data_IF_506208421278
#
_entry.id   IF_506208421278
#
_cell.length_a   1.000
_cell.length_b   1.000
_cell.length_c   1.000
_cell.angle_alpha   90.00
_cell.angle_beta   90.00
_cell.angle_gamma   90.00
#
_symmetry.space_group_name_H-M   'P 1'
#
loop_
_entity.id
_entity.type
_entity.pdbx_description
1 polymer ?
#
# COMPACT_ATOMS: atom_id res chain seq x y z
N UNK A 1 32.79 5.51 -61.63
CA UNK A 1 34.18 4.86 -60.52
C UNK A 1 34.20 5.42 -59.08
N UNK A 2 33.89 6.35 -58.93
CA UNK A 2 34.35 6.87 -57.41
C UNK A 2 32.99 7.53 -56.75
N UNK A 3 31.94 7.38 -57.85
CA UNK A 3 30.59 7.93 -56.94
C UNK A 3 30.28 6.54 -57.11
N UNK A 4 30.37 5.27 -57.72
CA UNK A 4 29.98 4.11 -57.32
C UNK A 4 30.78 3.60 -55.99
N UNK A 5 31.94 3.57 -55.76
CA UNK A 5 32.63 3.39 -54.58
C UNK A 5 32.14 3.74 -53.39
N UNK A 6 31.77 5.05 -53.31
CA UNK A 6 31.26 5.77 -52.31
C UNK A 6 30.20 5.44 -52.01
N UNK A 7 29.00 4.95 -53.20
CA UNK A 7 28.20 4.42 -52.74
C UNK A 7 28.20 2.95 -52.21
N UNK A 8 29.12 1.87 -52.44
CA UNK A 8 29.18 0.76 -52.12
C UNK A 8 30.25 1.28 -50.77
N UNK A 9 30.86 1.93 -50.42
CA UNK A 9 31.61 1.97 -49.10
C UNK A 9 29.99 2.68 -48.04
N UNK A 10 29.38 3.16 -48.39
CA UNK A 10 27.92 4.02 -47.51
C UNK A 10 27.27 2.77 -47.19
N UNK A 11 26.97 1.96 -48.35
CA UNK A 11 26.18 0.81 -48.17
C UNK A 11 26.45 -0.22 -47.43
N UNK A 12 27.77 -0.61 -47.47
CA UNK A 12 28.48 -1.80 -46.65
C UNK A 12 28.49 -1.62 -44.95
N UNK A 13 28.32 0.22 -44.68
CA UNK A 13 28.53 0.87 -43.73
C UNK A 13 27.36 0.21 -42.93
N UNK A 14 26.26 0.70 -43.27
CA UNK A 14 24.85 1.12 -43.23
C UNK A 14 24.31 -1.05 -42.76
N UNK A 15 25.14 -1.67 -43.57
CA UNK A 15 25.25 -3.12 -43.26
C UNK A 15 25.13 -3.91 -42.24
N UNK A 16 26.96 -3.37 -41.86
CA UNK A 16 27.34 -3.68 -40.79
C UNK A 16 26.92 -2.96 -39.70
N UNK A 17 26.08 -1.88 -39.80
CA UNK A 17 25.65 -1.11 -38.67
C UNK A 17 24.52 -1.62 -38.13
N UNK A 18 23.76 -2.74 -38.80
CA UNK A 18 22.36 -2.99 -38.81
C UNK A 18 22.85 -4.28 -38.30
N UNK A 19 23.77 -5.13 -38.55
CA UNK A 19 24.34 -6.59 -37.96
C UNK A 19 24.96 -6.40 -37.02
N UNK A 20 25.42 -4.88 -36.68
CA UNK A 20 26.30 -4.82 -35.34
C UNK A 20 24.84 -4.78 -34.29
N UNK A 21 24.05 -3.89 -34.24
CA UNK A 21 22.69 -3.35 -33.79
C UNK A 21 21.97 -4.71 -33.86
N UNK A 22 21.79 -5.77 -34.35
CA UNK A 22 21.21 -7.01 -34.17
C UNK A 22 21.84 -7.75 -33.48
N UNK A 23 22.86 -7.44 -32.95
CA UNK A 23 24.23 -8.21 -31.91
C UNK A 23 23.95 -7.61 -30.82
N UNK A 24 23.32 -6.99 -30.58
CA UNK A 24 22.64 -5.71 -28.94
C UNK A 24 21.55 -6.40 -28.34
N UNK A 25 20.81 -7.64 -29.27
CA UNK A 25 19.66 -8.18 -28.20
C UNK A 25 20.30 -9.69 -28.26
N UNK A 26 21.56 -10.23 -28.66
CA UNK A 26 22.08 -11.33 -28.86
C UNK A 26 21.97 -12.43 -27.41
N UNK A 27 21.69 -13.25 -27.52
CA UNK A 27 21.47 -14.14 -25.84
C UNK A 27 22.79 -14.40 -25.14
N UNK A 28 23.88 -14.70 -25.90
CA UNK A 28 25.43 -14.14 -25.73
C UNK A 28 25.24 -12.87 -24.73
N UNK A 29 25.55 -13.20 -23.28
CA UNK A 29 25.61 -11.99 -22.73
C UNK A 29 27.15 -10.81 -22.89
N UNK A 30 28.07 -11.92 -23.35
CA UNK A 30 29.56 -11.25 -24.07
C UNK A 30 29.20 -10.70 -25.37
N UNK A 31 28.99 -11.19 -25.79
CA UNK A 31 28.75 -10.73 -27.61
C UNK A 31 28.06 -9.55 -27.57
N UNK A 32 26.96 -9.35 -26.55
CA UNK A 32 25.79 -8.54 -26.53
C UNK A 32 26.37 -7.82 -25.71
N UNK A 33 27.00 -7.25 -25.09
CA UNK A 33 27.81 -6.34 -24.55
C UNK A 33 28.89 -5.59 -24.88
N UNK A 34 29.13 -6.31 -25.76
CA UNK A 34 30.67 -6.10 -26.84
C UNK A 34 29.83 -5.00 -28.01
N UNK A 35 28.54 -5.24 -28.15
CA UNK A 35 27.87 -5.04 -29.67
C UNK A 35 27.32 -3.76 -28.98
N UNK A 36 27.10 -3.55 -27.65
CA UNK A 36 26.74 -2.47 -26.98
C UNK A 36 27.83 -1.54 -26.58
N UNK A 37 28.86 -1.91 -26.41
CA UNK A 37 29.90 -1.34 -26.13
C UNK A 37 30.31 -0.28 -27.54
N UNK A 38 30.74 -1.06 -28.62
CA UNK A 38 30.58 -0.70 -30.15
C UNK A 38 29.28 0.38 -30.40
N UNK A 39 28.27 0.11 -30.18
CA UNK A 39 27.30 0.87 -30.68
C UNK A 39 27.42 2.23 -29.83
N UNK A 40 27.84 1.76 -28.49
CA UNK A 40 27.71 3.50 -27.75
C UNK A 40 28.62 4.51 -28.59
N UNK A 41 29.90 4.00 -28.83
CA UNK A 41 31.44 4.78 -29.39
C UNK A 41 31.38 4.56 -30.56
N UNK A 42 30.20 4.36 -31.50
CA UNK A 42 29.34 4.58 -32.55
C UNK A 42 28.23 6.17 -32.48
N UNK A 43 27.36 5.81 -31.57
CA UNK A 43 26.51 7.10 -31.15
C UNK A 43 27.02 8.72 -31.21
N UNK A 44 28.46 8.65 -30.95
CA UNK A 44 28.86 10.08 -30.43
C UNK A 44 29.36 10.20 -31.78
N UNK A 45 29.13 9.55 -32.70
CA UNK A 45 29.61 9.99 -34.38
C UNK A 45 28.06 10.57 -35.09
N UNK A 46 27.96 11.81 -35.26
CA UNK A 46 26.33 12.28 -36.22
C UNK A 46 26.21 11.35 -37.52
N UNK A 47 27.22 10.88 -37.99
CA UNK A 47 27.00 10.24 -38.91
C UNK A 47 26.07 8.56 -38.99
N UNK A 48 26.18 8.00 -37.62
CA UNK A 48 25.66 6.72 -37.01
C UNK A 48 24.60 7.11 -35.89
N UNK A 49 24.50 8.17 -35.28
CA UNK A 49 23.63 8.80 -34.87
C UNK A 49 22.01 8.45 -34.92
N UNK A 50 21.70 8.98 -35.99
CA UNK A 50 20.22 8.48 -36.40
C UNK A 50 19.94 7.55 -36.50
N UNK A 51 20.83 6.42 -37.48
CA UNK A 51 20.01 5.33 -37.83
C UNK A 51 19.71 4.39 -36.01
N UNK A 52 21.39 4.41 -35.57
CA UNK A 52 21.30 3.98 -34.16
C UNK A 52 19.99 4.41 -32.99
N UNK A 53 19.64 4.94 -32.92
CA UNK A 53 18.15 5.90 -32.68
C UNK A 53 17.00 5.39 -33.06
N UNK A 54 17.23 5.35 -34.50
CA UNK A 54 15.72 4.85 -35.27
C UNK A 54 15.78 3.39 -35.05
N UNK A 55 16.91 2.60 -34.68
CA UNK A 55 16.96 0.55 -34.18
C UNK A 55 16.09 0.67 -33.35
N UNK A 56 16.92 1.91 -32.13
CA UNK A 56 16.39 1.79 -30.43
C UNK A 56 15.22 2.29 -30.26
N UNK A 57 14.43 3.06 -31.01
CA UNK A 57 12.79 3.29 -31.43
C UNK A 57 12.00 2.26 -32.17
N UNK A 58 12.79 1.67 -33.04
CA UNK A 58 12.26 0.18 -33.73
C UNK A 58 11.57 -1.01 -32.49
N UNK A 59 12.86 -0.84 -32.02
CA UNK A 59 12.72 -1.64 -30.69
C UNK A 59 12.04 -1.35 -29.43
N UNK A 60 11.70 -0.16 -28.86
CA UNK A 60 10.53 0.55 -28.27
C UNK A 60 9.15 0.16 -28.65
N UNK A 61 9.63 0.69 -29.92
CA UNK A 61 7.21 0.06 -30.68
C UNK A 61 7.66 -0.95 -30.30
N UNK A 62 8.22 -2.30 -30.46
CA UNK A 62 7.93 -3.83 -30.42
C UNK A 62 7.47 -3.89 -28.92
N UNK A 63 7.71 -3.42 -28.07
CA UNK A 63 7.17 -2.77 -26.83
C UNK A 63 5.48 -2.87 -26.50
N UNK A 64 5.31 -2.06 -27.54
CA UNK A 64 3.67 -1.64 -27.72
C UNK A 64 2.11 -2.62 -28.05
N UNK A 65 3.41 -3.62 -29.27
CA UNK A 65 2.72 -4.85 -29.18
C UNK A 65 2.08 -5.99 -28.55
N UNK A 66 0.76 -6.79 -28.86
CA UNK A 66 0.64 -7.79 -27.70
C UNK A 66 1.05 -8.97 -28.09
N UNK A 67 2.00 -9.19 -29.06
CA UNK A 67 3.32 -10.16 -28.86
C UNK A 67 4.47 -9.66 -29.75
N UNK A 68 5.79 -9.87 -28.99
CA UNK A 68 6.69 -9.88 -29.46
C UNK A 68 6.67 -10.29 -31.06
N UNK A 69 7.20 -9.31 -32.39
CA UNK A 69 7.34 -9.86 -33.50
C UNK A 69 8.50 -11.47 -33.28
N UNK A 70 7.99 -12.68 -34.23
CA UNK A 70 8.75 -14.11 -33.63
C UNK A 70 9.77 -14.32 -34.36
N UNK A 71 10.07 -13.18 -35.29
CA UNK A 71 11.70 -13.12 -36.24
C UNK A 71 13.01 -12.32 -35.54
N UNK A 72 12.11 -12.02 -33.73
CA UNK A 72 13.24 -10.89 -33.06
C UNK A 72 13.43 -12.41 -32.04
N UNK A 73 12.93 -13.74 -31.89
CA UNK A 73 13.20 -14.87 -30.92
C UNK A 73 12.87 -15.95 -31.75
N UNK A 74 12.99 -15.97 -32.70
CA UNK A 74 12.56 -17.25 -33.42
C UNK A 74 13.58 -18.27 -33.71
N UNK A 75 13.88 -19.41 -33.07
CA UNK A 75 14.64 -20.46 -32.86
C UNK A 75 14.85 -20.67 -34.77
N UNK A 76 15.69 -20.44 -35.24
CA UNK A 76 16.33 -20.98 -36.63
C UNK A 76 17.73 -20.33 -37.25
N UNK A 77 18.91 -20.56 -36.65
CA UNK A 77 20.12 -20.91 -37.76
C UNK A 77 20.79 -21.88 -37.01
N UNK A 78 19.95 -23.01 -37.63
CA UNK A 78 20.57 -24.51 -37.66
C UNK A 78 21.63 -24.89 -36.87
N UNK A 79 21.13 -25.78 -36.19
CA UNK A 79 21.24 -27.66 -36.22
C UNK A 79 20.63 -28.60 -35.92
N UNK A 80 19.91 -29.66 -36.64
CA UNK A 80 19.32 -30.59 -36.18
C UNK A 80 18.62 -30.80 -35.41
N UNK A 81 16.75 -31.28 -35.98
CA UNK A 81 16.79 -33.00 -35.54
C UNK A 81 15.95 -32.82 -34.54
N UNK A 82 14.69 -32.86 -34.10
CA UNK A 82 13.66 -33.78 -33.30
C UNK A 82 12.50 -33.21 -33.21
N UNK A 83 11.05 -33.63 -33.84
CA UNK A 83 10.35 -32.98 -33.20
C UNK A 83 9.47 -33.09 -31.85
N UNK A 84 8.82 -32.14 -31.35
CA UNK A 84 7.72 -32.82 -30.36
C UNK A 84 6.73 -31.48 -29.92
N UNK A 85 5.50 -31.47 -30.34
CA UNK A 85 4.41 -31.44 -29.80
C UNK A 85 3.78 -29.75 -28.63
N UNK A 86 2.81 -28.79 -29.60
CA UNK A 86 2.21 -28.28 -29.08
C UNK A 86 1.83 -27.70 -27.98
N UNK A 87 2.60 -26.56 -26.28
CA UNK A 87 1.77 -26.92 -25.03
C UNK A 87 0.86 -24.91 -25.31
N UNK A 88 -0.46 -24.89 -25.57
CA UNK A 88 -1.05 -24.09 -25.47
C UNK A 88 -1.20 -23.76 -24.00
N UNK A 89 -1.21 -22.49 -23.71
CA UNK A 89 -1.37 -22.09 -22.32
C UNK A 89 0.01 -21.30 -21.72
N UNK A 90 -0.07 -20.05 -21.62
CA UNK A 90 0.73 -19.57 -20.40
C UNK A 90 0.67 -17.78 -20.05
N UNK A 91 0.45 -17.02 -19.27
CA UNK A 91 -0.09 -15.94 -19.18
C UNK A 91 2.08 -15.15 -19.01
N UNK A 92 2.03 -13.69 -19.36
CA UNK A 92 3.25 -13.33 -18.15
C UNK A 92 4.46 -14.06 -18.43
N UNK A 93 5.45 -13.49 -19.30
CA UNK A 93 6.54 -13.51 -19.40
C UNK A 93 7.26 -12.16 -20.24
N UNK A 94 7.39 -11.19 -20.06
CA UNK A 94 8.28 -10.24 -20.71
C UNK A 94 9.89 -11.34 -20.67
N UNK A 95 10.12 -11.23 -21.92
CA UNK A 95 11.52 -12.45 -22.14
C UNK A 95 12.77 -11.94 -20.86
N UNK A 96 13.26 -12.81 -20.17
CA UNK A 96 14.27 -12.69 -19.24
C UNK A 96 15.34 -11.36 -19.73
N UNK A 97 15.77 -10.73 -19.05
CA UNK A 97 16.19 -9.77 -19.63
C UNK A 97 16.00 -8.53 -20.19
N UNK A 98 14.69 -8.26 -20.78
CA UNK A 98 14.11 -6.99 -21.52
C UNK A 98 14.03 -6.10 -20.23
N UNK A 99 13.63 -6.45 -19.17
CA UNK A 99 13.49 -5.19 -17.90
C UNK A 99 14.72 -4.97 -17.85
N UNK A 100 16.26 -6.10 -17.49
CA UNK A 100 17.34 -5.26 -17.92
C UNK A 100 17.73 -4.54 -18.71
N UNK A 101 17.44 -4.57 -20.01
CA UNK A 101 17.70 -4.17 -20.91
C UNK A 101 17.18 -2.11 -20.81
N UNK A 102 15.95 -2.26 -20.55
CA UNK A 102 15.24 -1.50 -20.49
C UNK A 102 15.55 -0.40 -19.29
N UNK A 103 16.13 -1.02 -18.12
CA UNK A 103 16.46 -0.23 -17.09
C UNK A 103 17.61 0.24 -17.71
N UNK A 104 19.32 -0.72 -18.16
CA UNK A 104 20.13 -0.11 -18.73
C UNK A 104 20.45 0.61 -19.52
N UNK A 105 19.58 1.12 -20.43
CA UNK A 105 18.77 1.96 -21.69
C UNK A 105 18.62 3.20 -20.73
N UNK A 106 17.69 2.90 -19.94
CA UNK A 106 17.44 4.23 -19.12
C UNK A 106 18.41 4.80 -18.45
N UNK A 107 19.29 3.84 -17.92
CA UNK A 107 20.96 4.58 -16.99
C UNK A 107 21.92 4.95 -17.72
N UNK A 108 21.70 4.40 -19.21
CA UNK A 108 22.65 4.49 -20.43
C UNK A 108 22.44 6.42 -20.81
N UNK A 109 20.85 6.35 -21.18
CA UNK A 109 20.61 7.54 -21.59
C UNK A 109 20.28 9.10 -20.55
N UNK A 110 20.37 8.33 -19.29
CA UNK A 110 20.56 9.64 -17.99
C UNK A 110 22.08 9.51 -17.08
N UNK A 111 23.21 9.00 -17.94
CA UNK A 111 24.35 8.90 -16.66
C UNK A 111 25.22 9.94 -16.60
N UNK A 112 25.48 10.70 -17.52
CA UNK A 112 25.65 11.85 -17.68
C UNK A 112 24.58 13.51 -17.88
N UNK A 113 23.47 13.39 -17.71
CA UNK A 113 22.79 14.63 -18.09
C UNK A 113 21.55 13.72 -17.67
N UNK A 114 20.58 14.84 -16.61
CA UNK A 114 19.04 14.35 -16.47
C UNK A 114 18.36 14.28 -17.20
N UNK A 115 17.58 12.60 -17.49
CA UNK A 115 16.68 12.82 -18.67
C UNK A 115 15.91 13.53 -18.82
N UNK A 116 15.43 13.74 -20.48
CA UNK A 116 14.84 14.65 -20.85
C UNK A 116 13.46 15.03 -20.53
N UNK A 117 12.57 16.00 -20.50
CA UNK A 117 11.62 15.52 -19.55
C UNK A 117 10.21 15.00 -20.68
N UNK A 118 10.79 15.18 -22.23
CA UNK A 118 9.93 14.30 -23.12
C UNK A 118 9.99 12.96 -23.16
N UNK A 119 11.33 12.10 -22.39
CA UNK A 119 11.72 11.02 -21.92
C UNK A 119 11.25 10.54 -20.85
N UNK A 120 10.97 11.23 -19.45
CA UNK A 120 10.45 10.89 -18.80
C UNK A 120 8.81 10.63 -18.73
N UNK A 121 8.06 11.88 -19.66
CA UNK A 121 6.69 12.04 -19.80
C UNK A 121 6.44 10.81 -21.02
N UNK A 122 7.28 10.14 -21.68
CA UNK A 122 6.82 9.12 -22.73
C UNK A 122 7.22 7.76 -21.93
N UNK A 123 8.30 7.96 -21.08
CA UNK A 123 8.25 6.27 -19.90
C UNK A 123 7.27 6.54 -18.73
N UNK A 124 6.79 7.69 -18.40
CA UNK A 124 5.84 7.75 -17.52
C UNK A 124 4.51 7.07 -18.21
N UNK A 125 4.21 7.84 -19.12
CA UNK A 125 3.12 7.51 -20.58
C UNK A 125 3.10 5.77 -20.33
N UNK A 126 3.93 5.06 -20.96
CA UNK A 126 4.05 3.55 -21.26
C UNK A 126 3.83 3.02 -20.27
N UNK A 127 4.39 3.36 -18.98
CA UNK A 127 4.06 2.68 -17.14
C UNK A 127 2.55 3.04 -17.06
N UNK A 128 2.04 4.44 -17.15
CA UNK A 128 0.39 4.34 -16.62
C UNK A 128 0.00 3.40 -17.59
N UNK A 129 0.01 3.32 -19.24
CA UNK A 129 -0.90 2.82 -20.03
C UNK A 129 -0.57 1.15 -20.04
N UNK A 130 0.26 0.87 -19.32
CA UNK A 130 0.02 -0.76 -19.13
C UNK A 130 0.03 -1.31 -17.53
N UNK A 131 0.34 -0.76 -16.68
CA UNK A 131 0.21 -1.32 -15.04
C UNK A 131 -1.36 -0.99 -14.58
N UNK A 132 -2.21 -2.25 -14.63
CA UNK A 132 -3.38 -2.30 -13.88
C UNK A 132 -3.10 -2.02 -12.45
N UNK A 133 -4.62 -1.53 -11.94
CA UNK A 133 -5.12 -1.52 -10.45
C UNK A 133 -4.62 -2.36 -9.84
N UNK A 134 -4.98 -3.51 -10.25
CA UNK A 134 -4.38 -5.24 -9.49
C UNK A 134 -3.26 -5.18 -9.50
N UNK A 135 -2.47 -4.68 -10.43
CA UNK A 135 -0.86 -5.08 -10.28
C UNK A 135 -0.45 -3.98 -9.35
N UNK A 136 -0.92 -2.51 -9.46
CA UNK A 136 -0.17 -1.84 -8.13
C UNK A 136 -0.86 -2.37 -6.37
N UNK A 137 -2.19 -2.39 -6.94
CA UNK A 137 -2.21 -3.33 -5.30
C UNK A 137 -1.76 -4.65 -4.62
N UNK A 138 -1.37 -5.37 -5.42
CA UNK A 138 -0.50 -6.64 -5.32
C UNK A 138 0.92 -6.24 -5.04
N UNK A 139 1.84 -5.33 -5.75
CA UNK A 139 3.12 -4.70 -5.45
C UNK A 139 2.97 -3.54 -4.52
N UNK A 140 1.80 -3.54 -3.72
CA UNK A 140 1.55 -2.51 -2.76
C UNK A 140 2.61 -2.52 -1.53
N UNK A 141 2.50 -3.92 -0.86
CA UNK A 141 3.11 -4.28 0.10
C UNK A 141 4.95 -3.78 0.16
N UNK A 142 5.40 -3.98 -1.10
CA UNK A 142 6.83 -3.43 -1.40
C UNK A 142 7.13 -2.39 -1.71
N UNK A 143 5.72 -1.66 -2.74
CA UNK A 143 6.12 -0.06 -2.66
C UNK A 143 5.52 1.02 -1.43
N UNK A 144 5.39 0.28 -0.59
CA UNK A 144 5.00 1.39 0.45
C UNK A 144 6.28 1.26 1.73
N UNK A 145 7.44 0.07 1.08
CA UNK A 145 9.02 0.24 1.99
C UNK A 145 9.89 1.10 1.49
N UNK A 146 9.03 2.11 0.02
CA UNK A 146 10.16 2.43 -0.93
C UNK A 146 9.69 3.83 0.37
N UNK A 147 11.10 5.09 -0.09
CA UNK A 147 10.78 6.23 0.22
C UNK A 147 9.83 6.90 -0.03
N UNK A 148 9.23 7.94 1.04
CA UNK A 148 8.03 8.75 1.12
C UNK A 148 7.65 9.44 -0.19
N UNK A 149 8.56 10.25 -0.86
CA UNK A 149 8.42 11.00 -2.21
C UNK A 149 7.80 9.89 -3.35
N UNK A 150 8.50 8.81 -3.25
CA UNK A 150 8.24 7.45 -4.30
C UNK A 150 6.75 7.16 -4.04
N UNK A 151 6.45 6.43 -2.39
CA UNK A 151 5.07 6.32 -1.97
C UNK A 151 4.13 6.99 -2.50
N UNK A 152 4.19 8.58 -2.20
CA UNK A 152 3.44 9.46 -2.67
C UNK A 152 2.85 9.31 -4.14
N UNK A 153 4.13 9.70 -5.02
CA UNK A 153 3.97 9.21 -6.41
C UNK A 153 3.12 8.43 -6.74
N UNK A 154 3.41 6.99 -6.00
CA UNK A 154 1.89 5.61 -6.40
C UNK A 154 0.95 6.13 -5.63
N UNK A 155 0.76 6.78 -4.82
CA UNK A 155 -0.48 7.33 -4.63
C UNK A 155 -1.48 8.47 -5.14
N UNK A 156 -0.31 9.00 -5.89
CA UNK A 156 -0.98 9.97 -6.89
C UNK A 156 -1.47 9.03 -8.37
N UNK A 157 -1.45 7.73 -8.81
CA UNK A 157 -1.17 7.13 -10.06
C UNK A 157 -3.45 7.32 -9.99
N UNK A 158 -3.91 6.55 -11.17
CA UNK A 158 -5.72 6.82 -11.38
C UNK A 158 -5.96 5.23 -10.39
N UNK A 159 -5.61 5.22 -9.26
CA UNK A 159 -6.39 3.85 -8.39
C UNK A 159 -7.24 5.17 -7.36
N UNK A 160 -8.45 4.86 -7.99
CA UNK A 160 -9.78 5.03 -6.72
C UNK A 160 -8.86 5.11 -5.42
N UNK A 161 -9.31 6.38 -4.99
CA UNK A 161 -8.92 6.63 -3.31
C UNK A 161 -9.00 5.86 -2.78
N UNK A 162 -10.34 5.06 -2.48
CA UNK A 162 -11.13 4.19 -1.72
C UNK A 162 -10.95 2.96 -1.73
N UNK A 163 -10.11 2.49 -3.03
CA UNK A 163 -9.37 1.06 -2.89
C UNK A 163 -8.44 1.57 -2.33
N UNK A 164 -7.62 2.21 -2.76
CA UNK A 164 -5.88 2.35 -2.27
C UNK A 164 -6.16 2.08 -0.62
N UNK A 165 -6.77 2.62 -0.52
CA UNK A 165 -6.75 2.96 1.12
C UNK A 165 -7.17 1.44 1.93
N UNK A 166 -8.03 1.14 1.30
CA UNK A 166 -8.86 -0.48 1.65
C UNK A 166 -7.80 -1.52 1.19
N UNK A 167 -7.00 -1.25 0.29
CA UNK A 167 -6.23 -2.21 0.10
C UNK A 167 -4.76 -2.64 1.22
N UNK A 168 -4.39 -0.79 1.47
CA UNK A 168 -3.71 -0.87 2.49
C UNK A 168 -3.79 -1.76 3.62
N UNK A 169 -5.41 -1.60 3.99
CA UNK A 169 -5.71 -2.19 5.37
C UNK A 169 -5.89 -3.68 5.29
N UNK A 170 -5.49 -4.38 4.18
CA UNK A 170 -5.85 -5.90 3.96
C UNK A 170 -4.53 -6.78 3.62
N UNK A 171 -3.48 -5.91 3.59
CA UNK A 171 -2.27 -6.10 3.74
C UNK A 171 -1.89 -6.77 4.84
N UNK A 172 -1.30 -8.05 4.80
CA UNK A 172 -1.12 -9.26 5.94
C UNK A 172 0.24 -9.03 6.62
N UNK A 173 0.20 -9.33 7.68
CA UNK A 173 1.62 -9.29 8.16
C UNK A 173 3.10 -9.79 8.05
N UNK A 174 2.52 -10.94 7.04
CA UNK A 174 3.55 -11.43 6.69
C UNK A 174 4.30 -10.89 5.34
N UNK A 175 3.43 -9.75 4.58
CA UNK A 175 4.02 -9.28 3.40
C UNK A 175 4.22 -7.90 4.13
N UNK A 176 4.09 -7.10 4.89
CA UNK A 176 4.68 -5.98 5.20
C UNK A 176 4.36 -5.85 7.46
N UNK A 177 5.33 -5.10 7.56
CA UNK A 177 5.52 -4.59 9.07
C UNK A 177 3.73 -3.61 8.85
N UNK A 178 3.37 -3.84 10.19
CA UNK A 178 2.37 -3.37 10.67
C UNK A 178 2.51 -1.63 10.44
N UNK A 179 3.62 -1.52 10.88
CA UNK A 179 4.03 -0.03 11.06
C UNK A 179 3.88 0.57 10.19
N UNK A 180 4.58 0.41 8.58
CA UNK A 180 5.24 0.74 7.72
C UNK A 180 3.74 0.97 7.12
N UNK A 181 2.62 0.04 7.35
CA UNK A 181 1.11 0.10 6.81
C UNK A 181 0.51 1.13 7.42
N UNK A 182 0.47 1.14 8.71
CA UNK A 182 -0.12 2.47 9.26
C UNK A 182 0.46 4.13 9.04
N UNK A 183 1.85 3.88 8.46
CA UNK A 183 2.45 5.36 7.67
C UNK A 183 1.82 5.59 6.48
N UNK A 184 1.82 4.66 5.65
CA UNK A 184 0.94 4.71 4.64
C UNK A 184 -0.17 4.78 4.18
N UNK A 185 -0.96 4.64 5.17
CA UNK A 185 -2.51 4.99 5.46
C UNK A 185 -2.43 5.99 6.51
N UNK A 186 -1.67 6.33 6.86
CA UNK A 186 -1.54 8.38 7.41
C UNK A 186 -0.84 9.17 6.68
N UNK A 187 -0.49 8.69 5.86
CA UNK A 187 -0.05 9.95 4.07
C UNK A 187 -1.11 9.81 3.88
N UNK A 188 -2.37 8.62 3.26
CA UNK A 188 -3.63 8.99 2.30
C UNK A 188 -4.43 9.85 3.09
N UNK A 189 -4.88 9.85 4.55
CA UNK A 189 -5.48 10.14 5.72
C UNK A 189 -5.47 11.72 5.66
N UNK A 190 -4.24 12.45 5.48
CA UNK A 190 -3.39 13.43 5.52
C UNK A 190 -4.29 14.74 4.43
N UNK A 191 -4.33 13.46 3.08
CA UNK A 191 -4.50 14.57 1.86
C UNK A 191 -6.08 14.27 1.68
N UNK A 192 -6.39 15.18 2.95
CA UNK A 192 -7.45 15.77 3.03
C UNK A 192 -8.43 16.13 1.89
N UNK A 193 -8.06 16.59 0.51
CA UNK A 193 -8.52 16.79 -0.46
C UNK A 193 -9.22 15.78 -1.18
N UNK A 194 -8.35 15.11 -1.07
CA UNK A 194 -8.79 13.34 -1.88
C UNK A 194 -9.60 12.42 -1.02
N UNK A 195 -9.18 12.61 0.61
CA UNK A 195 -10.11 11.49 1.05
C UNK A 195 -10.76 12.61 2.43
N UNK A 196 -11.90 12.74 1.79
CA UNK A 196 -12.84 13.40 2.10
C UNK A 196 -13.82 12.08 2.97
N UNK A 197 -14.89 13.18 3.62
CA UNK A 197 -15.94 12.40 4.64
C UNK A 197 -16.58 11.18 3.90
N UNK A 198 -16.89 11.68 2.29
CA UNK A 198 -17.57 10.83 1.81
C UNK A 198 -16.93 9.32 1.32
N UNK A 199 -15.18 9.79 0.72
CA UNK A 199 -14.53 8.71 0.45
C UNK A 199 -14.24 7.91 1.59
N UNK A 200 -14.01 8.36 2.91
CA UNK A 200 -14.06 7.73 4.38
C UNK A 200 -15.11 6.70 4.40
N UNK A 201 -16.52 7.28 4.17
CA UNK A 201 -17.95 6.69 4.39
C UNK A 201 -17.89 5.26 3.95
N UNK A 202 -17.01 5.48 2.50
CA UNK A 202 -17.36 3.98 1.35
C UNK A 202 -15.87 3.20 2.11
N UNK A 203 -14.61 3.84 2.75
CA UNK A 203 -13.49 2.85 3.43
C UNK A 203 -14.35 2.18 4.10
N UNK A 204 -14.76 3.32 5.96
CA UNK A 204 -15.29 2.68 6.48
C UNK A 204 -16.33 1.43 6.42
N UNK A 205 -17.26 1.69 5.94
CA UNK A 205 -18.62 1.09 5.28
C UNK A 205 -18.07 -0.31 5.04
N UNK A 206 -16.77 -0.72 4.20
CA UNK A 206 -16.46 -2.11 3.33
C UNK A 206 -15.32 -2.53 4.42
N UNK A 207 -14.57 -1.94 4.87
CA UNK A 207 -14.02 -2.63 5.89
C UNK A 207 -14.37 -3.43 7.20
N UNK A 208 -15.92 -2.42 7.63
CA UNK A 208 -16.36 -3.26 8.54
C UNK A 208 -16.90 -4.81 8.47
N UNK A 209 -17.12 -4.95 6.98
CA UNK A 209 -17.84 -5.90 6.41
C UNK A 209 -16.95 -7.22 6.24
N UNK A 210 -15.25 -6.98 6.37
CA UNK A 210 -14.18 -7.46 6.12
C UNK A 210 -14.42 -8.54 7.53
N UNK A 211 -14.20 -10.08 7.24
CA UNK A 211 -13.86 -11.00 8.35
C UNK A 211 -12.65 -11.75 8.04
N UNK A 212 -11.62 -11.75 9.35
CA UNK A 212 -11.69 -10.66 10.44
C UNK A 212 -11.30 -9.27 9.74
N UNK A 213 -12.07 -8.92 11.10
CA UNK A 213 -12.18 -7.29 10.73
C UNK A 213 -10.83 -6.79 10.80
N UNK A 214 -10.13 -5.70 9.70
CA UNK A 214 -8.76 -5.30 9.44
C UNK A 214 -7.82 -4.30 10.74
N UNK A 215 -6.72 -4.77 11.10
CA UNK A 215 -6.29 -4.44 12.33
C UNK A 215 -6.50 -3.04 12.50
N UNK A 216 -6.07 -2.28 11.33
CA UNK A 216 -5.65 -0.85 11.98
C UNK A 216 -7.48 0.17 11.50
N UNK A 217 -8.83 -0.69 11.06
CA UNK A 217 -9.40 -0.38 11.36
C UNK A 217 -10.06 1.10 12.19
N UNK A 218 -9.82 0.72 13.37
CA UNK A 218 -10.21 1.55 14.47
C UNK A 218 -9.22 2.86 14.23
N UNK A 219 -8.05 2.77 14.18
CA UNK A 219 -7.22 3.86 13.85
C UNK A 219 -7.44 4.51 12.78
N UNK A 220 -8.44 4.34 11.41
CA UNK A 220 -8.90 5.11 10.20
C UNK A 220 -10.07 5.64 10.97
N UNK A 221 -11.22 4.68 11.99
CA UNK A 221 -12.13 5.29 12.51
C UNK A 221 -11.99 6.73 13.45
N UNK A 222 -11.05 6.47 13.81
CA UNK A 222 -11.05 8.08 15.07
C UNK A 222 -10.09 9.16 14.33
N UNK A 223 -9.15 8.58 13.39
CA UNK A 223 -8.77 9.42 12.93
C UNK A 223 -9.39 10.04 11.47
N UNK A 224 -10.52 9.44 11.08
CA UNK A 224 -11.74 10.26 9.98
C UNK A 224 -12.60 11.07 11.15
N UNK A 225 -13.23 10.69 12.09
CA UNK A 225 -13.51 11.60 13.17
C UNK A 225 -12.89 12.62 13.71
N UNK A 226 -10.86 12.40 13.90
CA UNK A 226 -10.61 13.92 14.40
C UNK A 226 -10.70 14.59 13.42
N UNK A 227 -11.17 14.62 12.00
CA UNK A 227 -10.67 15.36 10.73
C UNK A 227 -12.47 15.70 10.65
N UNK A 228 -12.86 15.23 10.76
CA UNK A 228 -14.32 15.13 10.21
C UNK A 228 -15.75 15.14 10.78
N UNK A 229 -16.04 15.95 12.62
CA UNK A 229 -16.64 15.61 13.42
C UNK A 229 -17.91 15.10 13.35
N UNK A 230 -18.66 15.87 11.82
CA UNK A 230 -19.99 15.76 11.25
C UNK A 230 -20.40 14.17 10.85
N UNK A 231 -19.24 13.34 11.09
CA UNK A 231 -19.22 11.64 10.78
C UNK A 231 -19.88 11.12 12.29
N UNK A 232 -20.00 11.89 13.04
CA UNK A 232 -20.42 10.87 14.44
C UNK A 232 -21.63 10.09 14.59
N UNK A 233 -22.57 10.51 13.84
CA UNK A 233 -23.62 9.79 13.73
C UNK A 233 -23.48 8.61 12.84
N UNK A 234 -22.37 8.59 11.99
CA UNK A 234 -22.43 7.41 10.86
C UNK A 234 -21.66 6.94 11.46
N UNK A 235 -20.80 7.03 12.06
CA UNK A 235 -19.74 5.76 13.19
C UNK A 235 -20.84 5.25 14.06
N UNK A 236 -21.60 6.17 14.81
CA UNK A 236 -22.45 4.90 16.18
C UNK A 236 -23.19 4.30 15.23
N UNK A 237 -23.62 4.12 13.82
CA UNK A 237 -24.10 3.19 13.36
C UNK A 237 -23.11 1.61 13.26
N UNK A 238 -21.95 2.70 12.66
CA UNK A 238 -21.21 1.67 12.40
C UNK A 238 -20.41 0.41 13.63
N UNK A 239 -20.07 1.59 14.91
CA UNK A 239 -20.02 0.90 16.57
C UNK A 239 -21.11 0.08 16.45
N UNK A 240 -22.53 0.18 16.32
CA UNK A 240 -23.70 -0.98 16.73
C UNK A 240 -23.31 -2.12 15.97
N UNK A 241 -22.66 -2.11 14.79
CA UNK A 241 -22.71 -3.71 14.01
C UNK A 241 -21.28 -3.97 14.59
N UNK A 242 -20.33 -3.45 15.57
CA UNK A 242 -19.20 -3.73 16.25
C UNK A 242 -19.08 -4.68 17.69
N UNK A 243 -20.41 -4.35 17.69
CA UNK A 243 -20.96 -5.01 19.56
C UNK A 243 -20.82 -6.61 19.64
N UNK A 244 -20.81 -7.45 18.19
CA UNK A 244 -21.08 -8.47 18.17
C UNK A 244 -19.92 -9.38 17.23
N UNK A 245 -18.95 -8.72 16.96
CA UNK A 245 -17.81 -8.57 16.85
C UNK A 245 -16.43 -8.96 17.34
N UNK A 246 -15.41 -9.42 16.82
CA UNK A 246 -14.02 -9.74 17.91
C UNK A 246 -13.60 -8.75 18.46
N UNK A 247 -13.32 -9.23 19.86
CA UNK A 247 -12.20 -8.58 20.81
C UNK A 247 -11.46 -7.75 20.30
N UNK A 248 -11.22 -8.21 18.90
CA UNK A 248 -9.45 -7.15 18.86
C UNK A 248 -9.52 -6.02 18.70
N UNK A 249 -10.50 -4.91 18.60
CA UNK A 249 -10.96 -3.79 18.22
C UNK A 249 -11.36 -2.98 19.35
N UNK A 250 -11.77 -3.87 20.39
CA UNK A 250 -12.54 -3.36 21.71
C UNK A 250 -11.74 -2.01 22.31
N UNK A 251 -10.26 -1.78 22.31
CA UNK A 251 -9.76 -0.12 22.63
C UNK A 251 -10.17 0.66 22.07
N UNK A 252 -9.74 0.12 20.61
CA UNK A 252 -10.60 1.30 19.28
C UNK A 252 -11.99 1.72 19.83
N UNK A 253 -13.01 0.84 20.27
CA UNK A 253 -14.06 0.43 20.46
C UNK A 253 -14.45 1.74 21.46
N UNK A 254 -13.70 1.50 22.55
CA UNK A 254 -13.79 2.16 23.83
C UNK A 254 -13.47 3.79 23.43
N UNK A 255 -12.14 4.47 23.07
CA UNK A 255 -11.92 5.40 22.84
C UNK A 255 -12.44 6.30 21.56
N UNK A 256 -13.54 5.53 20.87
CA UNK A 256 -14.17 6.09 19.87
C UNK A 256 -15.76 6.49 20.99
N UNK A 257 -15.75 5.51 21.27
CA UNK A 257 -16.95 5.57 22.49
C UNK A 257 -16.97 7.03 23.37
N UNK A 258 -15.88 7.41 24.17
CA UNK A 258 -14.78 8.74 25.06
C UNK A 258 -15.09 9.49 23.92
N UNK A 259 -14.70 9.54 22.72
CA UNK A 259 -14.34 11.15 21.67
C UNK A 259 -15.77 11.51 21.32
N UNK A 260 -17.05 10.35 21.29
CA UNK A 260 -18.08 11.04 20.60
C UNK A 260 -19.37 10.80 21.49
N UNK A 261 -18.81 11.42 23.11
CA UNK A 261 -19.88 11.36 24.09
C UNK A 261 -20.39 12.85 23.82
N UNK A 262 -21.94 13.24 23.84
CA UNK A 262 -22.71 12.39 24.77
C UNK A 262 -23.48 11.13 23.57
N UNK A 263 -23.25 11.20 22.74
CA UNK A 263 -23.62 10.60 21.23
C UNK A 263 -23.37 9.32 21.27
N UNK A 264 -22.49 8.27 21.84
CA UNK A 264 -22.01 7.11 22.69
C UNK A 264 -22.84 6.46 23.48
N UNK A 265 -23.85 7.31 24.52
CA UNK A 265 -24.39 6.51 25.73
C UNK A 265 -25.55 5.61 25.32
N UNK A 266 -26.40 5.95 24.04
CA UNK A 266 -27.58 5.31 23.78
C UNK A 266 -26.81 3.73 23.45
N UNK A 267 -25.64 3.72 23.08
CA UNK A 267 -25.17 2.65 22.00
C UNK A 267 -24.05 1.90 23.42
N UNK A 268 -23.87 2.67 24.68
CA UNK A 268 -23.42 1.70 25.57
C UNK A 268 -24.34 1.33 26.12
N UNK A 269 -25.77 1.82 26.70
CA UNK A 269 -26.67 0.89 26.80
C UNK A 269 -27.32 -0.46 25.93
N UNK A 270 -26.84 -0.48 24.97
CA UNK A 270 -27.21 -1.59 24.24
C UNK A 270 -25.67 -2.99 24.05
N UNK A 271 -24.89 -2.89 25.33
CA UNK A 271 -23.78 -3.85 24.89
C UNK A 271 -24.16 -4.69 26.21
N UNK A 272 -24.00 -5.64 25.55
CA UNK A 272 -24.06 -7.06 26.84
C UNK A 272 -23.22 -6.47 27.99
N UNK A 273 -24.09 -6.76 29.10
CA UNK A 273 -23.40 -6.61 30.61
C UNK A 273 -21.84 -6.78 30.58
N UNK A 274 -21.14 -8.01 30.01
CA UNK A 274 -20.00 -8.16 30.16
C UNK A 274 -19.06 -7.26 29.60
N UNK A 275 -19.73 -7.13 28.28
CA UNK A 275 -18.62 -6.07 27.60
C UNK A 275 -18.66 -4.57 28.33
N UNK A 276 -20.14 -4.08 29.01
CA UNK A 276 -20.15 -2.70 29.91
C UNK A 276 -19.19 -2.87 30.80
N UNK A 277 -19.25 -3.89 31.47
CA UNK A 277 -18.26 -4.29 32.40
C UNK A 277 -17.04 -3.54 32.33
N UNK A 278 -16.39 -4.31 31.14
CA UNK A 278 -14.92 -4.26 30.45
C UNK A 278 -15.14 -2.22 29.88
N UNK A 279 -16.05 -2.04 29.34
CA UNK A 279 -15.66 -0.70 28.96
C UNK A 279 -15.48 0.08 30.18
N UNK A 280 -16.29 0.13 31.38
CA UNK A 280 -16.33 1.01 32.79
C UNK A 280 -14.67 0.64 33.69
N UNK A 281 -14.35 -0.29 33.36
CA UNK A 281 -13.11 -1.37 33.93
C UNK A 281 -11.89 -0.12 32.83
N UNK A 282 -11.78 0.34 31.59
CA UNK A 282 -10.69 0.63 30.87
C UNK A 282 -11.09 2.16 30.99
N UNK A 283 -12.18 2.49 30.73
CA UNK A 283 -12.84 4.16 30.76
C UNK A 283 -13.68 4.21 31.73
N UNK A 284 -13.06 4.84 33.13
CA UNK A 284 -13.97 4.83 33.94
C UNK A 284 -15.29 5.90 34.07
N UNK A 285 -14.53 7.35 33.04
CA UNK A 285 -15.22 8.50 32.96
C UNK A 285 -16.37 8.42 32.33
N UNK A 286 -16.70 6.60 31.59
CA UNK A 286 -18.07 6.82 30.28
C UNK A 286 -18.82 6.59 31.43
N UNK A 287 -18.92 5.79 32.75
CA UNK A 287 -19.33 5.71 33.64
C UNK A 287 -20.88 6.79 34.17
N UNK A 288 -20.08 7.71 34.68
CA UNK A 288 -20.64 8.63 35.21
C UNK A 288 -21.30 9.92 33.87
N UNK A 289 -20.44 9.88 32.94
CA UNK A 289 -21.50 10.22 31.33
C UNK A 289 -22.53 9.55 31.61
N UNK A 290 -22.70 8.19 31.56
CA UNK A 290 -24.05 7.43 30.99
C UNK A 290 -24.78 7.54 32.39
N UNK A 291 -24.27 7.52 33.87
CA UNK A 291 -25.09 7.92 34.86
C UNK A 291 -26.34 9.24 34.55
N UNK A 292 -25.45 9.95 34.07
CA UNK A 292 -25.99 11.78 34.23
C UNK A 292 -27.27 11.42 32.48
N UNK A 293 -26.19 10.76 31.75
CA UNK A 293 -27.54 10.52 31.10
C UNK A 293 -28.88 9.89 30.94
N UNK A 294 -28.97 8.60 31.98
CA UNK A 294 -29.76 8.10 32.23
C UNK A 294 -30.90 8.80 33.03
N UNK A 295 -30.02 9.55 33.65
CA UNK A 295 -30.82 10.94 34.90
C UNK A 295 -31.68 11.79 33.90
N UNK A 296 -31.06 12.05 32.83
CA UNK A 296 -32.04 13.38 31.72
C UNK A 296 -32.92 12.00 31.14
N UNK A 297 -33.26 11.05 30.78
CA UNK A 297 -34.38 10.07 30.15
C UNK A 297 -35.13 10.47 30.94
N UNK A 298 -36.58 10.52 29.96
CA UNK A 298 -37.78 10.21 31.11
C UNK A 298 -38.25 9.06 31.57
N UNK A 299 -39.30 8.90 32.47
CA UNK A 299 -39.24 7.54 32.74
C UNK A 299 -39.74 6.37 32.56
N UNK A 300 -40.31 6.49 30.93
CA UNK A 300 -40.55 5.51 30.45
C UNK A 300 -39.69 4.88 29.64
N UNK A 301 -38.52 5.74 29.17
CA UNK A 301 -37.00 5.43 28.68
C UNK A 301 -36.05 4.45 29.51
N UNK A 302 -36.19 4.82 30.98
CA UNK A 302 -35.23 4.29 32.17
C UNK A 302 -36.09 2.78 32.68
N UNK A 303 -37.68 2.73 32.34
CA UNK A 303 -38.47 1.19 31.96
C UNK A 303 -37.57 0.42 31.44
N UNK A 304 -37.10 0.94 30.77
CA UNK A 304 -36.77 0.07 29.06
C UNK A 304 -35.19 -0.89 29.54
N UNK A 305 -34.62 -0.28 30.50
CA UNK A 305 -33.20 -0.24 30.64
C UNK A 305 -33.24 -2.11 31.42
N UNK A 306 -32.47 -2.96 31.16
CA UNK A 306 -32.59 -4.03 31.85
C UNK A 306 -32.03 -4.15 33.74
N UNK A 307 -32.96 -4.76 34.15
CA UNK A 307 -31.77 -4.86 35.58
C UNK A 307 -30.70 -4.85 35.74
N UNK A 308 -30.27 -6.40 34.96
CA UNK A 308 -28.88 -6.68 34.62
C UNK A 308 -28.12 -5.67 34.16
N UNK A 309 -28.35 -4.55 33.32
CA UNK A 309 -27.43 -3.60 33.26
C UNK A 309 -27.66 -2.49 33.96
N UNK A 310 -28.83 -2.07 35.20
CA UNK A 310 -28.49 -1.49 36.46
C UNK A 310 -27.62 -1.59 37.20
N UNK A 311 -27.25 -3.19 37.61
CA UNK A 311 -26.51 -3.83 38.40
C UNK A 311 -24.84 -3.39 37.76
N UNK A 312 -24.66 -3.29 36.48
CA UNK A 312 -23.40 -3.32 36.31
C UNK A 312 -22.98 -1.44 36.29
N UNK A 313 -24.48 -1.15 35.81
CA UNK A 313 -24.15 0.82 36.35
C UNK A 313 -23.82 1.06 37.78
N UNK A 314 -24.07 0.69 38.39
CA UNK A 314 -24.35 0.88 40.10
C UNK A 314 -23.46 0.18 40.83
N UNK A 315 -23.39 -1.09 40.74
CA UNK A 315 -21.70 -1.86 41.10
C UNK A 315 -20.33 -1.11 41.30
N UNK A 316 -20.48 -0.07 42.79
CA UNK A 316 -19.03 0.56 42.61
C UNK A 316 -18.49 -0.25 43.07
N UNK A 317 -17.57 -1.23 42.26
CA UNK A 317 -16.01 -1.69 42.15
C UNK A 317 -15.22 -0.62 42.32
N UNK A 318 -15.36 0.44 43.11
CA UNK A 318 -14.10 1.22 44.17
C UNK A 318 -13.94 0.14 45.06
N UNK A 319 -13.13 -0.91 44.83
CA UNK A 319 -13.04 -1.65 46.02
C UNK A 319 -11.22 -1.18 46.29
N UNK A 320 -10.59 -0.20 46.92
CA UNK A 320 -9.42 0.41 47.34
C UNK A 320 -8.64 -0.94 46.89
N UNK A 321 -7.26 -1.36 46.35
CA UNK A 321 -6.53 -1.95 46.74
C UNK A 321 -6.15 -2.13 47.87
N UNK A 322 -5.82 -3.34 48.76
CA UNK A 322 -5.58 -3.61 50.19
C UNK A 322 -4.26 -2.74 50.21
N UNK A 323 -4.26 -1.85 50.96
CA UNK A 323 -3.07 -1.38 51.96
C UNK A 323 -2.22 -2.47 52.31
N UNK A 324 -0.98 -2.71 52.01
CA UNK A 324 -0.19 -3.72 51.92
C UNK A 324 -0.06 -3.15 54.11
N UNK A 325 -0.28 -3.44 54.65
CA UNK A 325 0.12 -2.86 56.22
C UNK A 325 1.11 -3.25 56.79
N UNK A 326 2.33 -2.67 56.05
CA UNK A 326 3.78 -2.80 56.61
C UNK A 326 3.90 -3.03 58.16
N UNK A 327 3.67 -4.14 58.53
CA UNK A 327 4.11 -4.34 60.63
C UNK A 327 5.02 -3.88 60.24
N UNK A 328 5.50 -2.38 60.91
CA UNK A 328 6.80 -1.96 61.35
C UNK A 328 6.91 -2.69 62.33
N UNK A 329 8.22 -3.78 62.43
CA UNK A 329 8.75 -4.37 63.22
C UNK A 329 9.36 -3.13 64.41
N UNK A 330 8.79 -3.20 65.89
CA UNK A 330 9.70 -2.19 66.37
C UNK A 330 10.70 -2.48 66.84
N UNK A 331 11.97 -1.64 66.11
CA UNK A 331 13.26 -1.72 66.90
C UNK A 331 13.53 -1.43 68.29
N UNK A 332 14.12 -2.42 69.05
CA UNK A 332 13.93 -2.19 70.29
C UNK A 332 15.49 -1.79 70.46
N UNK A 333 15.72 -0.60 70.66
CA UNK A 333 16.78 0.00 71.19
C UNK A 333 16.71 -0.70 72.60
N UNK A 334 18.12 -1.83 72.85
CA UNK A 334 18.99 -1.64 73.99
C UNK A 334 20.16 -1.21 73.93
N UNK A 335 20.44 -0.11 74.92
CA UNK A 335 21.74 -0.06 74.94
C UNK A 335 22.04 -0.73 76.37
N UNK A 336 23.86 -0.60 76.09
CA UNK A 336 24.52 -0.85 77.68
C UNK A 336 25.18 -2.23 77.90
N UNK A 337 26.48 -1.70 77.94
CA UNK A 337 27.64 -2.63 78.80
C UNK A 337 27.77 -3.73 79.19
N UNK A 338 29.28 -4.11 78.32
CA UNK A 338 30.40 -4.22 79.04
C UNK A 338 31.57 -4.43 77.60
#
# INVERSE_FOLDING_TARGET
MKRDLMFRRMNMREIFLDILLDFTHNENISVRNNAIRIAKSLHDKEEFKQPIERHALQFLKHLIASQPPEALFGEDKKTSTIPKIPVRGMGMNSPKGAKTLITRIIHILTEQAPPSPALIEKVRDLYHKRVSDKEIISALPKLIKLTQPVVKEVFNRPILPFQLLIALHQISSQECELKTVMNAATLCLNERAIYTHDVLAIVIQQLVDINPIPVLFMRTVLQALSFYPKMVGFVMNILQRLITKQARIWVGFIKCCQKTRPHSFPLLLQLPPPQLKHVFQTAPELRDGLIRHIRSMSMAQRSLIPSSMLTVIEDNSENVAPEIRIQTIPTTTSSMEQ
#
